data_IF_996143094162
#
_entry.id   IF_996143094162
#
_cell.length_a   1.000
_cell.length_b   1.000
_cell.length_c   1.000
_cell.angle_alpha   90.00
_cell.angle_beta   90.00
_cell.angle_gamma   90.00
#
_symmetry.space_group_name_H-M   'P 1'
#
loop_
_entity.id
_entity.type
_entity.pdbx_description
1 polymer ?
#
# COMPACT_ATOMS: atom_id res chain seq x y z
N UNK A 1 -9.29 12.34 -28.48
CA UNK A 1 -8.52 11.91 -27.58
C UNK A 1 -7.75 10.47 -27.62
N UNK A 2 -6.64 10.36 -27.26
CA UNK A 2 -5.46 9.33 -27.41
C UNK A 2 -5.77 8.87 -26.45
N UNK A 3 -5.40 7.07 -26.18
CA UNK A 3 -5.23 6.28 -25.03
C UNK A 3 -4.25 7.03 -23.76
N UNK A 4 -3.25 7.83 -24.65
CA UNK A 4 -2.18 8.63 -23.66
C UNK A 4 -2.88 9.67 -22.90
N UNK A 5 -4.13 9.88 -23.12
CA UNK A 5 -4.37 11.22 -22.47
C UNK A 5 -5.81 10.43 -21.39
N UNK A 6 -6.68 9.51 -22.09
CA UNK A 6 -7.84 9.33 -21.64
C UNK A 6 -7.71 8.00 -20.41
N UNK A 7 -6.15 7.28 -20.46
CA UNK A 7 -6.06 6.15 -19.56
C UNK A 7 -5.39 7.07 -18.31
N UNK A 8 -4.90 7.55 -18.04
CA UNK A 8 -4.32 8.92 -17.00
C UNK A 8 -5.45 10.03 -16.21
N UNK A 9 -5.85 10.05 -17.10
CA UNK A 9 -7.08 11.32 -16.59
C UNK A 9 -8.24 10.29 -15.75
N UNK A 10 -9.32 9.31 -16.30
CA UNK A 10 -9.84 8.14 -16.22
C UNK A 10 -8.91 8.09 -14.89
N UNK A 11 -7.99 7.26 -14.53
CA UNK A 11 -7.28 6.99 -13.12
C UNK A 11 -7.14 7.81 -12.33
N UNK A 12 -7.01 9.13 -12.57
CA UNK A 12 -6.62 10.59 -11.45
C UNK A 12 -8.13 10.74 -11.03
N UNK A 13 -9.38 10.76 -11.86
CA UNK A 13 -10.43 10.92 -11.56
C UNK A 13 -10.95 9.63 -10.62
N UNK A 14 -10.40 8.18 -10.86
CA UNK A 14 -11.02 7.24 -10.14
C UNK A 14 -10.68 7.18 -8.52
N UNK A 15 -9.05 7.74 -8.61
CA UNK A 15 -7.89 8.20 -7.53
C UNK A 15 -9.11 8.86 -6.82
N UNK A 16 -9.18 9.97 -7.79
CA UNK A 16 -9.63 11.50 -6.68
C UNK A 16 -10.86 11.12 -5.86
N UNK A 17 -11.86 10.36 -6.80
CA UNK A 17 -13.21 9.71 -6.25
C UNK A 17 -12.86 8.97 -5.03
N UNK A 18 -11.89 7.98 -5.04
CA UNK A 18 -12.17 6.87 -3.95
C UNK A 18 -10.90 8.05 -2.79
N UNK A 19 -9.96 8.61 -3.26
CA UNK A 19 -9.40 9.56 -2.01
C UNK A 19 -10.74 10.99 -1.13
N UNK A 20 -11.60 11.15 -1.63
CA UNK A 20 -12.37 11.86 -1.71
C UNK A 20 -13.51 10.50 -0.68
N UNK A 21 -13.68 9.72 -1.10
CA UNK A 21 -14.57 8.40 -0.48
C UNK A 21 -13.75 8.24 1.00
N UNK A 22 -12.28 7.85 1.44
CA UNK A 22 -11.43 7.61 2.37
C UNK A 22 -11.20 8.54 3.28
N UNK A 23 -11.17 10.27 2.68
CA UNK A 23 -11.91 11.38 3.56
C UNK A 23 -13.23 11.65 4.10
N UNK A 24 -14.03 11.12 3.76
CA UNK A 24 -15.23 10.94 3.81
C UNK A 24 -15.28 10.15 5.30
N UNK A 25 -15.24 9.44 5.04
CA UNK A 25 -15.07 7.61 6.01
C UNK A 25 -14.32 8.49 7.36
N UNK A 26 -13.29 8.69 6.76
CA UNK A 26 -12.39 9.71 8.10
C UNK A 26 -12.77 10.54 8.78
N UNK A 27 -13.76 11.55 8.23
CA UNK A 27 -14.67 12.24 8.70
C UNK A 27 -15.66 11.31 9.87
N UNK A 28 -16.28 10.67 9.25
CA UNK A 28 -17.30 10.00 10.48
C UNK A 28 -16.38 9.26 11.62
N UNK A 29 -15.84 8.52 11.15
CA UNK A 29 -15.02 7.20 12.03
C UNK A 29 -13.48 7.56 12.84
N UNK A 30 -13.25 8.91 11.86
CA UNK A 30 -11.98 9.12 12.59
C UNK A 30 -10.79 7.99 12.76
N UNK A 31 -10.76 6.91 11.99
CA UNK A 31 -9.64 6.10 11.48
C UNK A 31 -8.29 6.85 11.12
N UNK A 32 -7.40 6.80 11.96
CA UNK A 32 -6.30 7.15 11.20
C UNK A 32 -5.53 6.42 9.83
N UNK A 33 -5.52 5.55 9.88
CA UNK A 33 -5.60 4.91 8.13
C UNK A 33 -6.25 5.41 7.44
N UNK A 34 -7.84 5.44 7.51
CA UNK A 34 -8.70 6.08 6.27
C UNK A 34 -8.02 7.43 6.03
N UNK A 35 -7.27 8.49 6.68
CA UNK A 35 -7.10 10.01 6.39
C UNK A 35 -5.73 9.63 5.97
N UNK A 36 -4.23 8.70 6.12
CA UNK A 36 -3.18 7.90 5.71
C UNK A 36 -3.61 7.93 3.99
N UNK A 37 -4.63 6.91 4.12
CA UNK A 37 -4.46 6.32 2.37
C UNK A 37 -5.24 7.39 1.38
N UNK A 38 -6.45 8.20 2.18
CA UNK A 38 -6.83 9.54 1.61
C UNK A 38 -5.44 10.41 0.71
N UNK A 39 -4.87 10.37 1.75
CA UNK A 39 -3.35 11.83 1.39
C UNK A 39 -3.06 10.71 -0.17
N UNK A 40 -2.49 9.54 0.45
CA UNK A 40 -1.60 8.69 -0.55
C UNK A 40 -2.03 8.50 -2.12
N UNK A 41 -3.70 8.42 -2.11
CA UNK A 41 -4.90 7.96 -3.53
C UNK A 41 -4.79 9.75 -3.53
N UNK A 42 -5.22 10.60 -3.03
CA UNK A 42 -4.57 12.06 -3.59
C UNK A 42 -3.46 11.96 -4.24
N UNK A 43 -2.15 11.88 -3.88
CA UNK A 43 -1.20 11.92 -4.59
C UNK A 43 -1.14 11.11 -5.79
N UNK A 44 -1.67 9.52 -5.52
CA UNK A 44 -1.63 9.22 -6.89
C UNK A 44 -2.68 9.83 -8.13
N UNK A 45 -3.62 10.10 -7.27
CA UNK A 45 -4.61 11.37 -8.46
C UNK A 45 -4.02 12.13 -9.27
N UNK A 46 -3.35 13.22 -8.66
CA UNK A 46 -2.57 14.61 -8.59
C UNK A 46 -1.08 14.13 -10.05
N UNK A 47 -0.74 12.83 -9.65
CA UNK A 47 0.33 11.97 -10.03
C UNK A 47 -0.16 11.73 -11.87
N UNK A 48 -1.24 10.77 -11.96
CA UNK A 48 -2.38 10.69 -13.26
C UNK A 48 -2.84 11.69 -13.58
N UNK A 49 -3.35 12.60 -13.32
CA UNK A 49 -3.55 14.02 -13.95
C UNK A 49 -2.89 15.08 -14.03
N UNK A 50 -1.53 15.00 -13.94
CA UNK A 50 0.15 15.48 -14.48
C UNK A 50 0.26 14.63 -15.79
N UNK A 51 0.08 13.29 -15.77
CA UNK A 51 0.00 12.42 -17.25
C UNK A 51 -1.15 12.79 -17.85
N UNK A 52 -2.32 12.96 -17.33
CA UNK A 52 -3.44 13.12 -18.58
C UNK A 52 -2.71 14.84 -19.23
N UNK A 53 -2.84 15.79 -18.19
CA UNK A 53 -2.27 17.36 -18.74
C UNK A 53 -0.90 17.35 -19.61
N UNK A 54 -0.09 16.16 -19.24
CA UNK A 54 1.21 16.18 -20.29
C UNK A 54 0.70 15.31 -21.45
N UNK A 55 -0.15 14.81 -21.72
CA UNK A 55 -0.35 13.81 -22.82
C UNK A 55 -1.61 14.84 -23.71
N UNK A 56 -2.25 15.92 -23.25
CA UNK A 56 -2.47 17.03 -24.07
C UNK A 56 -1.94 18.15 -24.35
N UNK A 57 -1.08 18.48 -23.42
CA UNK A 57 -0.41 19.71 -23.71
C UNK A 57 1.36 19.80 -24.00
N UNK A 58 1.66 18.32 -23.10
CA UNK A 58 3.44 18.37 -23.55
C UNK A 58 3.69 18.48 -22.06
N UNK A 59 4.70 17.53 -22.02
CA UNK A 59 5.47 18.47 -20.43
C UNK A 59 5.69 19.70 -20.42
N UNK A 60 6.26 19.93 -19.44
CA UNK A 60 6.60 20.98 -18.75
C UNK A 60 6.96 20.72 -16.96
N UNK A 61 8.54 21.64 -17.00
CA UNK A 61 8.74 21.58 -15.38
C UNK A 61 7.85 21.05 -14.41
N UNK A 62 7.03 22.23 -14.01
CA UNK A 62 5.78 21.88 -13.06
C UNK A 62 5.23 20.83 -12.67
N UNK A 63 5.21 19.94 -14.36
CA UNK A 63 3.90 18.66 -14.29
C UNK A 63 5.02 17.25 -13.88
N UNK A 64 5.92 17.76 -14.25
CA UNK A 64 7.37 16.98 -14.55
C UNK A 64 7.94 16.65 -12.59
N UNK A 65 8.05 17.45 -11.91
CA UNK A 65 8.44 18.17 -10.81
C UNK A 65 7.31 17.38 -9.55
N UNK A 66 6.12 17.78 -10.39
CA UNK A 66 4.24 17.22 -9.41
C UNK A 66 4.82 15.49 -9.87
N UNK A 67 4.54 15.10 -10.94
CA UNK A 67 4.46 14.30 -11.34
C UNK A 67 5.75 12.91 -10.51
N UNK A 68 6.95 13.41 -10.04
CA UNK A 68 7.85 12.86 -9.83
C UNK A 68 7.75 12.99 -8.31
N UNK A 69 7.21 13.71 -7.66
CA UNK A 69 7.31 13.81 -6.50
C UNK A 69 5.77 12.44 -5.90
N UNK A 70 4.54 13.13 -6.07
CA UNK A 70 3.31 12.70 -5.79
C UNK A 70 3.78 11.21 -6.47
N UNK A 71 4.16 11.18 -7.63
CA UNK A 71 3.64 9.82 -8.42
C UNK A 71 5.12 8.72 -7.42
N UNK A 72 6.12 8.91 -8.20
CA UNK A 72 7.36 8.20 -7.99
C UNK A 72 7.86 8.30 -7.02
N UNK A 73 7.94 9.09 -5.95
CA UNK A 73 8.44 8.97 -4.33
C UNK A 73 7.27 8.71 -3.71
N UNK A 74 5.94 9.79 -3.14
CA UNK A 74 5.42 9.31 -2.52
C UNK A 74 4.48 8.63 -2.02
N UNK A 75 3.66 8.45 -2.89
CA UNK A 75 2.29 7.55 -3.30
C UNK A 75 2.44 6.15 -2.38
N UNK A 76 3.19 5.65 -2.46
CA UNK A 76 3.65 4.32 -2.28
C UNK A 76 3.64 4.00 -0.99
N UNK A 77 4.60 5.11 -0.22
CA UNK A 77 4.93 5.21 1.22
C UNK A 77 3.93 5.90 1.85
N UNK A 78 3.02 6.31 1.59
CA UNK A 78 1.88 7.15 1.88
C UNK A 78 0.51 5.36 2.08
N UNK A 79 0.38 5.50 1.40
CA UNK A 79 -0.17 4.10 1.34
C UNK A 79 -0.14 2.99 2.21
N UNK A 80 1.56 2.64 1.99
CA UNK A 80 2.19 1.70 2.87
C UNK A 80 1.72 1.92 4.84
N UNK A 81 1.95 3.35 4.87
CA UNK A 81 1.37 3.89 6.08
C UNK A 81 0.03 3.97 6.54
N UNK A 82 -1.13 3.71 5.35
CA UNK A 82 -1.82 3.48 5.93
C UNK A 82 -2.06 2.28 6.56
N UNK A 83 -1.53 0.91 5.53
CA UNK A 83 -1.85 -0.46 6.18
C UNK A 83 -0.75 -0.48 7.87
N UNK A 84 0.09 0.62 7.91
CA UNK A 84 1.29 0.25 9.45
C UNK A 84 -0.02 0.78 10.11
N UNK A 85 -1.01 1.80 10.02
CA UNK A 85 -1.78 2.46 10.82
C UNK A 85 -3.42 1.09 11.22
N UNK A 86 -3.01 0.80 9.94
CA UNK A 86 -4.49 -0.24 10.06
C UNK A 86 -4.15 -1.58 10.90
N UNK A 87 -2.85 -1.90 11.05
CA UNK A 87 -2.68 -3.16 11.55
C UNK A 87 -1.49 -2.59 12.69
N UNK A 88 -1.81 -1.65 13.19
CA UNK A 88 -1.25 -1.11 14.97
C UNK A 88 -1.37 -2.24 15.70
N UNK A 89 -2.56 -2.81 15.98
CA UNK A 89 -2.55 -3.30 17.11
C UNK A 89 -2.31 -5.41 16.89
N UNK A 90 -1.84 -5.71 15.87
CA UNK A 90 -1.04 -6.35 15.72
C UNK A 90 0.41 -6.41 15.42
N UNK A 91 1.10 -8.14 15.24
CA UNK A 91 2.61 -8.31 15.06
C UNK A 91 3.21 -7.46 14.07
N UNK A 92 2.43 -7.33 13.02
CA UNK A 92 2.77 -6.88 11.62
C UNK A 92 3.88 -5.82 11.30
N UNK A 93 4.28 -4.77 12.83
CA UNK A 93 5.47 -4.08 12.76
C UNK A 93 6.88 -4.24 12.50
N UNK A 94 6.68 -5.96 12.97
CA UNK A 94 8.24 -6.65 12.84
C UNK A 94 8.22 -6.36 11.28
N UNK A 95 7.36 -7.15 10.45
CA UNK A 95 7.16 -6.97 9.12
C UNK A 95 7.52 -5.49 8.42
N UNK A 96 6.97 -4.49 8.91
CA UNK A 96 6.92 -2.85 9.16
C UNK A 96 8.78 -2.63 8.90
N UNK A 97 8.91 -3.21 10.11
CA UNK A 97 10.66 -3.13 10.26
C UNK A 97 11.50 -3.51 9.27
N UNK A 98 11.54 -4.63 9.18
CA UNK A 98 11.81 -5.42 7.73
C UNK A 98 11.54 -4.45 6.54
N UNK A 99 10.63 -3.78 6.34
CA UNK A 99 10.67 -2.94 5.34
C UNK A 99 11.42 -1.68 5.13
N UNK A 100 11.64 -1.36 6.45
CA UNK A 100 12.29 0.05 6.35
C UNK A 100 13.78 -0.26 6.46
N UNK A 101 13.90 -1.44 7.11
CA UNK A 101 15.39 -2.24 6.86
C UNK A 101 15.80 -2.25 5.42
N UNK A 102 14.86 -3.01 4.50
CA UNK A 102 14.96 -3.27 3.33
C UNK A 102 15.92 -2.27 2.71
N UNK A 103 14.62 -0.90 2.39
CA UNK A 103 14.56 0.58 2.05
C UNK A 103 16.20 0.79 1.85
N UNK A 104 16.26 0.80 3.40
CA UNK A 104 18.19 1.49 3.46
C UNK A 104 18.66 1.08 2.69
N UNK A 105 18.69 -0.70 2.91
CA UNK A 105 19.57 -1.82 2.19
C UNK A 105 19.65 -1.20 0.21
N UNK A 106 18.18 -1.57 -0.31
CA UNK A 106 18.29 -1.24 -1.25
C UNK A 106 18.66 -0.03 -2.14
N UNK A 107 18.30 1.23 -1.19
CA UNK A 107 18.64 2.37 -1.67
C UNK A 107 20.32 3.00 -1.80
N UNK A 108 21.20 1.99 -1.31
CA UNK A 108 22.61 1.97 -0.91
C UNK A 108 22.94 1.17 -2.05
N UNK A 109 22.27 -0.13 -2.58
CA UNK A 109 22.39 -1.05 -3.32
C UNK A 109 21.92 -0.63 -4.81
N UNK A 110 20.79 0.19 -4.90
CA UNK A 110 20.66 1.01 -5.72
C UNK A 110 21.54 2.20 -6.63
N UNK A 111 21.89 2.63 -6.03
CA UNK A 111 22.89 3.48 -5.35
C UNK A 111 24.81 2.99 -6.63
N UNK A 112 24.77 1.59 -5.93
CA UNK A 112 25.71 0.94 -6.27
C UNK A 112 25.82 0.24 -7.77
N UNK A 113 24.63 0.12 -8.06
CA UNK A 113 24.42 -0.27 -9.39
C UNK A 113 24.17 0.90 -10.27
N UNK A 114 23.46 1.59 -10.02
CA UNK A 114 23.22 2.75 -11.34
C UNK A 114 23.73 4.60 -10.73
N UNK A 115 24.66 4.63 -10.28
CA UNK A 115 25.73 5.33 -9.59
C UNK A 115 24.73 7.08 -9.90
N UNK A 116 24.29 6.99 -9.48
CA UNK A 116 23.31 8.43 -9.77
C UNK A 116 24.08 9.82 -9.31
N UNK A 117 24.45 10.83 -9.94
CA UNK A 117 24.89 12.13 -10.11
C UNK A 117 24.37 12.42 -9.06
N UNK A 118 25.17 13.18 -8.16
CA UNK A 118 24.92 13.82 -6.88
C UNK A 118 24.00 13.52 -6.15
N UNK A 119 24.54 12.23 -5.44
CA UNK A 119 23.83 11.32 -4.80
C UNK A 119 24.87 11.43 -3.26
N UNK A 120 26.01 12.19 -3.12
CA UNK A 120 26.53 13.02 -2.09
C UNK A 120 26.36 11.90 -0.71
N UNK A 121 26.13 12.23 0.55
CA UNK A 121 25.75 11.51 1.49
C UNK A 121 24.24 10.73 1.78
N UNK A 122 23.42 10.97 0.81
CA UNK A 122 22.13 10.79 0.55
C UNK A 122 22.17 8.66 0.76
N UNK A 123 23.37 8.10 0.52
CA UNK A 123 22.90 6.26 0.36
C UNK A 123 22.61 6.05 1.75
N UNK A 124 24.13 6.80 2.21
CA UNK A 124 24.04 6.18 3.72
C UNK A 124 23.48 6.96 5.08
N UNK A 125 23.04 7.88 4.60
CA UNK A 125 21.86 8.92 5.29
C UNK A 125 20.46 7.75 5.33
N UNK A 126 20.13 7.64 4.57
CA UNK A 126 18.72 6.55 4.12
C UNK A 126 18.89 5.37 4.95
N UNK A 127 20.19 4.45 4.65
CA UNK A 127 20.60 3.63 5.07
C UNK A 127 20.37 3.48 6.71
N UNK A 128 20.93 4.49 7.02
CA UNK A 128 20.85 4.43 8.78
C UNK A 128 19.60 4.86 9.32
N UNK A 129 18.72 5.81 8.57
CA UNK A 129 17.38 6.36 8.97
C UNK A 129 16.82 5.36 8.39
N UNK A 130 16.66 4.54 7.72
CA UNK A 130 15.58 2.87 7.23
C UNK A 130 16.41 2.00 8.92
N UNK A 131 17.51 1.86 8.92
CA UNK A 131 17.98 1.14 9.97
C UNK A 131 17.58 1.47 11.12
N UNK A 132 17.35 2.61 11.92
CA UNK A 132 17.54 3.83 12.88
C UNK A 132 15.43 3.17 13.17
N UNK A 133 14.77 3.65 12.43
CA UNK A 133 13.59 3.63 12.18
C UNK A 133 12.90 1.76 12.06
N UNK A 134 13.60 1.03 11.83
CA UNK A 134 13.63 -0.72 12.03
C UNK A 134 13.60 -0.91 13.20
N UNK A 135 14.29 -0.42 13.73
CA UNK A 135 15.10 -1.00 15.27
C UNK A 135 14.28 0.19 15.92
N UNK A 136 13.67 1.20 15.96
CA UNK A 136 12.73 1.34 16.60
C UNK A 136 11.38 1.24 16.81
N UNK A 137 10.82 0.82 15.59
CA UNK A 137 9.65 0.24 15.24
C UNK A 137 9.71 -1.06 15.52
N UNK A 138 10.85 -1.72 15.57
CA UNK A 138 10.82 -3.34 16.40
C UNK A 138 10.91 -3.43 17.37
N UNK A 139 11.53 -2.50 18.28
CA UNK A 139 11.67 -2.01 19.68
C UNK A 139 10.21 -2.37 19.98
N UNK A 140 9.25 -1.16 19.53
CA UNK A 140 7.77 -0.55 19.98
C UNK A 140 6.90 -1.95 19.40
N UNK A 141 7.01 -2.63 18.53
CA UNK A 141 6.35 -3.93 18.49
C UNK A 141 6.66 -4.79 19.34
N UNK A 142 7.77 -5.49 19.85
CA UNK A 142 8.13 -5.93 20.92
C UNK A 142 7.69 -5.88 22.67
N UNK A 143 7.67 -4.90 22.54
CA UNK A 143 7.01 -4.24 23.90
C UNK A 143 5.70 -4.27 23.99
N UNK A 144 4.71 -4.30 22.76
CA UNK A 144 3.06 -4.47 22.35
C UNK A 144 2.77 -2.66 22.15
N UNK A 145 3.61 -2.34 22.52
CA UNK A 145 3.43 -0.47 22.40
C UNK A 145 2.47 -0.18 20.91
N UNK A 146 1.09 0.23 21.01
CA UNK A 146 0.22 0.44 19.92
C UNK A 146 0.96 1.36 19.05
N UNK A 147 2.15 2.11 19.72
CA UNK A 147 2.90 3.65 19.44
C UNK A 147 3.83 3.37 18.02
N UNK A 148 4.10 2.28 17.33
CA UNK A 148 4.65 2.55 16.38
C UNK A 148 4.56 2.68 15.07
N UNK A 149 2.92 2.89 14.58
CA UNK A 149 2.88 3.36 13.37
C UNK A 149 3.13 5.00 13.55
N UNK A 150 3.07 5.55 14.73
CA UNK A 150 3.56 6.93 14.68
C UNK A 150 4.81 7.51 14.26
N UNK A 151 6.04 6.20 15.07
CA UNK A 151 7.21 6.47 14.41
C UNK A 151 7.21 5.91 12.80
N UNK A 152 6.98 5.46 12.67
CA UNK A 152 6.54 5.00 10.93
C UNK A 152 6.40 6.46 10.44
N UNK A 153 4.67 6.90 11.15
CA UNK A 153 4.99 7.99 10.24
C UNK A 153 5.26 9.14 10.31
N UNK A 154 5.85 9.33 11.48
CA UNK A 154 7.23 10.45 11.45
C UNK A 154 8.40 10.45 10.51
N UNK A 155 8.48 8.99 10.09
CA UNK A 155 9.99 9.11 8.70
C UNK A 155 8.76 9.07 7.38
N UNK A 156 7.96 8.67 7.32
CA UNK A 156 7.00 8.76 6.15
C UNK A 156 7.08 10.74 6.08
N UNK A 157 6.61 10.98 6.63
CA UNK A 157 6.29 12.70 6.99
C UNK A 157 7.65 13.33 6.80
N UNK A 158 8.73 13.01 7.29
CA UNK A 158 10.17 13.51 7.59
C UNK A 158 10.67 13.37 5.88
N UNK A 159 10.37 12.18 5.19
CA UNK A 159 10.90 12.01 3.77
C UNK A 159 9.87 12.75 2.66
N UNK A 160 8.86 12.78 3.35
CA UNK A 160 7.64 13.58 2.20
C UNK A 160 8.71 15.55 2.48
N UNK A 161 8.62 15.64 3.21
CA UNK A 161 9.11 17.05 3.48
C UNK A 161 10.95 17.37 2.90
N UNK A 162 11.95 16.09 3.16
CA UNK A 162 13.16 16.15 2.60
C UNK A 162 12.80 16.25 0.90
N UNK A 163 11.61 15.54 0.72
CA UNK A 163 11.60 15.17 -0.71
C UNK A 163 11.18 16.00 -1.79
N UNK A 164 10.15 16.99 -0.89
CA UNK A 164 9.79 18.49 -1.14
C UNK A 164 10.74 19.64 -1.28
N UNK A 165 11.42 19.68 -0.44
CA UNK A 165 12.78 20.66 -0.36
C UNK A 165 13.76 20.43 -1.08
N UNK A 166 14.28 19.18 -1.22
CA UNK A 166 15.18 19.10 -2.45
C UNK A 166 14.58 19.44 -4.05
N UNK A 167 13.05 19.15 -3.81
CA UNK A 167 12.64 19.30 -5.29
C UNK A 167 12.83 20.60 -5.33
N UNK A 168 12.03 21.23 -4.70
CA UNK A 168 12.47 22.64 -4.51
C UNK A 168 13.56 23.64 -4.97
N UNK A 169 14.30 23.22 -4.37
CA UNK A 169 15.81 23.73 -4.19
C UNK A 169 16.76 23.26 -5.59
N UNK A 170 15.70 22.10 -6.39
CA UNK A 170 17.28 21.92 -7.00
C UNK A 170 16.53 22.47 -8.50
N UNK A 171 17.98 22.60 -9.16
CA UNK A 171 17.81 23.13 -10.86
C UNK A 171 17.91 22.61 -11.57
N UNK A 172 16.91 22.40 -12.72
CA UNK A 172 16.87 21.18 -13.44
C UNK A 172 17.39 22.37 -14.98
N UNK A 173 18.51 21.21 -15.78
CA UNK A 173 18.39 21.63 -16.84
C UNK A 173 17.31 22.18 -18.12
N UNK A 174 17.31 22.84 -18.74
CA UNK A 174 16.56 23.13 -19.73
C UNK A 174 16.10 21.97 -20.71
N UNK A 175 14.74 21.23 -20.94
CA UNK A 175 13.60 21.90 -21.16
C UNK A 175 13.50 21.58 -19.90
N UNK A 176 13.55 21.31 -18.57
CA UNK A 176 13.51 20.80 -17.23
C UNK A 176 12.16 19.62 -17.08
N UNK A 177 12.45 18.84 -17.83
CA UNK A 177 11.62 17.31 -17.69
C UNK A 177 12.67 16.28 -18.40
N UNK A 178 12.53 15.67 -18.45
CA UNK A 178 13.63 14.18 -18.95
C UNK A 178 12.17 12.83 -19.11
N UNK A 179 12.35 12.42 -20.50
CA UNK A 179 11.26 11.58 -21.22
C UNK A 179 12.12 10.17 -21.80
N UNK A 180 11.69 9.17 -21.49
CA UNK A 180 12.35 8.08 -22.15
C UNK A 180 11.91 8.41 -24.01
N UNK A 181 13.28 8.35 -24.51
CA UNK A 181 13.35 8.13 -26.26
C UNK A 181 12.29 7.23 -26.54
N UNK A 182 11.96 6.46 -26.71
CA UNK A 182 10.76 5.23 -26.69
C UNK A 182 9.88 5.02 -26.15
N UNK A 183 9.51 5.41 -24.84
CA UNK A 183 8.35 5.39 -24.67
C UNK A 183 7.63 6.51 -24.33
N UNK A 184 8.34 7.68 -24.42
CA UNK A 184 7.89 9.40 -23.41
C UNK A 184 7.42 9.12 -22.72
N UNK A 185 8.04 8.39 -21.41
CA UNK A 185 7.34 8.07 -20.02
C UNK A 185 8.44 9.13 -19.60
N UNK A 186 8.27 9.59 -18.48
CA UNK A 186 9.18 10.65 -17.77
C UNK A 186 9.64 9.70 -17.55
N UNK A 187 11.41 10.12 -16.95
CA UNK A 187 12.44 9.40 -16.45
C UNK A 187 13.29 10.45 -15.21
N UNK A 188 13.90 9.53 -14.58
CA UNK A 188 14.47 10.30 -13.17
C UNK A 188 15.94 11.14 -13.38
N UNK A 189 16.13 11.08 -14.82
CA UNK A 189 17.65 11.21 -15.26
C UNK A 189 18.44 12.68 -14.60
N UNK A 190 17.36 13.45 -14.90
CA UNK A 190 18.01 14.54 -15.09
C UNK A 190 17.76 15.12 -13.45
N UNK A 191 17.40 14.30 -12.62
CA UNK A 191 17.27 14.67 -10.99
C UNK A 191 18.38 14.35 -10.41
N UNK A 192 18.73 15.12 -9.43
CA UNK A 192 19.86 14.74 -8.66
C UNK A 192 19.66 13.28 -7.50
N UNK A 193 20.77 12.69 -7.81
CA UNK A 193 20.37 11.20 -6.54
C UNK A 193 20.14 11.72 -5.66
N UNK A 194 19.93 12.35 -4.70
CA UNK A 194 19.65 12.59 -3.49
C UNK A 194 17.91 12.54 -3.39
N UNK A 195 17.29 12.86 -4.88
CA UNK A 195 15.62 12.33 -4.53
C UNK A 195 15.82 11.33 -5.51
N UNK A 196 16.38 10.91 -6.26
CA UNK A 196 16.16 9.68 -6.95
C UNK A 196 16.45 8.65 -5.61
N UNK A 197 16.77 8.60 -4.82
CA UNK A 197 17.26 8.10 -4.05
C UNK A 197 16.31 7.52 -2.97
N UNK A 198 15.42 8.33 -2.84
CA UNK A 198 14.37 8.80 -2.05
C UNK A 198 13.34 7.18 -2.71
N UNK A 199 13.02 7.33 -3.81
CA UNK A 199 12.31 7.06 -4.45
C UNK A 199 12.18 5.47 -4.04
N UNK A 200 12.76 4.78 -4.06
CA UNK A 200 13.38 3.49 -3.58
C UNK A 200 13.49 3.15 -2.13
N UNK A 201 13.78 3.97 -1.34
CA UNK A 201 13.36 4.27 0.55
C UNK A 201 12.04 4.09 0.21
N UNK A 202 11.33 5.07 -0.02
CA UNK A 202 9.81 5.20 0.12
C UNK A 202 8.80 3.94 -0.85
N UNK A 203 9.06 3.56 -2.08
CA UNK A 203 8.53 2.28 -2.09
C UNK A 203 8.76 1.23 -2.20
N UNK A 204 10.25 1.13 -1.65
CA UNK A 204 10.14 -0.74 -1.13
C UNK A 204 9.18 -0.93 0.23
N UNK A 205 9.65 0.32 1.26
CA UNK A 205 8.66 0.61 2.82
C UNK A 205 7.51 0.39 2.52
N UNK A 206 7.12 1.15 0.98
CA UNK A 206 5.32 1.06 1.18
C UNK A 206 4.79 0.15 -0.02
N UNK A 207 5.55 -0.24 -0.93
CA UNK A 207 4.70 -1.11 -1.73
C UNK A 207 4.74 -2.53 -1.19
N UNK A 208 5.58 -3.13 -0.55
CA UNK A 208 6.01 -4.35 0.58
C UNK A 208 5.12 -4.41 1.59
N UNK A 209 5.36 -3.42 2.17
CA UNK A 209 4.34 -3.27 3.33
C UNK A 209 2.68 -3.28 3.08
N UNK A 210 2.55 -2.55 1.75
CA UNK A 210 0.79 -2.99 1.60
C UNK A 210 0.50 -3.99 0.60
N UNK A 211 1.27 -4.74 -0.05
CA UNK A 211 1.23 -6.11 -0.64
C UNK A 211 1.27 -7.10 0.75
N UNK A 212 1.88 -7.24 2.03
CA UNK A 212 2.20 -7.85 2.63
C UNK A 212 1.03 -7.66 3.47
N UNK A 213 0.54 -6.72 4.00
CA UNK A 213 -0.44 -6.69 4.67
C UNK A 213 -1.75 -6.73 4.50
N UNK A 214 -2.31 -6.71 3.17
CA UNK A 214 -3.03 -7.25 2.68
C UNK A 214 -3.12 -8.44 2.44
N UNK A 215 -2.30 -9.50 2.21
CA UNK A 215 -1.97 -10.61 2.50
C UNK A 215 -2.45 -11.20 3.67
N UNK A 216 -1.85 -10.41 4.60
CA UNK A 216 -1.78 -10.36 5.89
C UNK A 216 -3.30 -10.57 6.45
N UNK A 217 -3.95 -9.64 5.85
CA UNK A 217 -5.49 -9.30 6.82
C UNK A 217 -6.42 -10.35 5.63
N UNK A 218 -5.67 -10.86 4.44
CA UNK A 218 -6.97 -11.74 4.11
C UNK A 218 -6.37 -13.44 4.57
N UNK A 219 -5.34 -13.30 4.60
CA UNK A 219 -4.81 -14.61 6.14
C UNK A 219 -5.39 -14.89 7.04
N UNK A 220 -6.49 -13.45 7.66
CA UNK A 220 -6.51 -13.45 8.71
C UNK A 220 -8.09 -13.79 8.81
N UNK A 221 -8.66 -13.43 8.43
CA UNK A 221 -10.40 -13.92 7.91
C UNK A 221 -10.57 -15.07 7.12
N UNK A 222 -9.56 -15.46 6.29
CA UNK A 222 -10.07 -16.51 5.19
C UNK A 222 -9.96 -17.98 6.11
N UNK A 223 -10.29 -18.63 5.66
CA UNK A 223 -10.31 -20.39 6.83
C UNK A 223 -8.93 -20.91 6.82
N UNK A 224 -8.52 -21.14 7.69
CA UNK A 224 -7.15 -21.32 8.07
C UNK A 224 -7.14 -23.04 8.17
N UNK A 225 -6.20 -24.00 7.48
CA UNK A 225 -5.78 -24.83 7.06
C UNK A 225 -4.07 -25.17 7.83
N UNK A 226 -3.91 -25.58 8.77
CA UNK A 226 -2.64 -25.77 8.86
C UNK A 226 -2.22 -26.61 8.84
N UNK A 227 -0.90 -26.88 8.09
CA UNK A 227 -0.42 -28.46 7.43
C UNK A 227 0.78 -28.44 8.49
N UNK A 228 1.75 -27.41 8.38
CA UNK A 228 3.15 -26.86 9.31
C UNK A 228 2.95 -26.47 10.58
N UNK A 229 2.69 -27.24 11.52
CA UNK A 229 2.77 -26.23 13.12
C UNK A 229 4.23 -25.86 13.27
N UNK A 230 3.54 -24.45 13.58
CA UNK A 230 4.90 -24.00 14.78
C UNK A 230 4.98 -23.20 15.95
N UNK A 231 4.91 -23.39 16.64
CA UNK A 231 5.43 -22.16 18.11
C UNK A 231 6.53 -21.37 18.37
N UNK A 232 5.72 -19.84 18.44
CA UNK A 232 6.66 -18.93 18.98
C UNK A 232 6.60 -18.69 19.92
N UNK A 233 6.38 -19.39 21.14
CA UNK A 233 5.59 -19.53 22.36
C UNK A 233 7.58 -19.09 23.43
N UNK A 234 8.02 -17.43 23.92
CA UNK A 234 9.32 -17.66 24.62
C UNK A 234 9.44 -18.46 25.72
N UNK A 235 8.83 -19.03 26.48
CA UNK A 235 8.95 -20.18 27.32
C UNK A 235 9.36 -21.44 26.71
N UNK A 236 9.44 -21.79 25.51
CA UNK A 236 10.17 -22.72 25.21
C UNK A 236 11.61 -23.26 25.23
N UNK A 237 12.23 -24.40 24.96
CA UNK A 237 13.76 -24.59 24.95
C UNK A 237 14.17 -23.72 24.07
N UNK A 238 15.37 -22.99 24.11
CA UNK A 238 16.01 -22.60 23.29
C UNK A 238 16.34 -23.02 21.85
N UNK A 239 16.93 -24.34 21.72
CA UNK A 239 16.81 -24.97 20.48
C UNK A 239 15.60 -25.41 19.65
N UNK A 240 14.31 -25.61 20.60
CA UNK A 240 13.27 -25.47 19.75
C UNK A 240 12.73 -24.79 19.41
N UNK A 241 12.67 -23.64 19.99
CA UNK A 241 12.16 -21.81 19.77
C UNK A 241 13.30 -21.63 18.33
N UNK A 242 14.40 -21.36 18.04
CA UNK A 242 15.33 -20.98 17.26
C UNK A 242 14.66 -22.47 15.80
N UNK A 243 14.35 -23.44 16.21
CA UNK A 243 13.98 -24.21 15.02
C UNK A 243 12.63 -23.90 14.83
N UNK A 244 11.80 -23.13 15.55
CA UNK A 244 10.40 -22.85 14.90
C UNK A 244 10.80 -21.49 14.67
N UNK A 245 11.28 -20.21 15.10
CA UNK A 245 11.58 -19.28 14.34
C UNK A 245 12.29 -19.37 12.77
N UNK A 246 13.42 -20.55 12.57
CA UNK A 246 13.69 -20.92 11.67
C UNK A 246 12.29 -21.65 10.56
N UNK A 247 11.84 -22.16 11.15
CA UNK A 247 10.70 -22.78 10.30
C UNK A 247 9.15 -22.10 10.13
N UNK A 248 9.63 -20.63 10.94
CA UNK A 248 7.86 -19.95 10.52
C UNK A 248 7.76 -19.40 9.30
N UNK A 249 8.43 -19.03 8.63
CA UNK A 249 8.66 -18.19 7.56
C UNK A 249 7.80 -19.36 6.21
N UNK A 250 8.85 -20.31 6.65
CA UNK A 250 8.10 -21.48 5.30
C UNK A 250 6.76 -21.90 5.72
N UNK A 251 6.89 -22.26 6.85
CA UNK A 251 5.28 -22.57 7.99
C UNK A 251 3.86 -21.34 7.54
N UNK A 252 4.43 -20.56 7.23
CA UNK A 252 3.40 -19.42 7.30
C UNK A 252 3.01 -19.36 5.96
N UNK A 253 4.19 -19.54 4.76
CA UNK A 253 3.83 -19.63 3.36
C UNK A 253 3.37 -20.90 3.02
N UNK A 254 3.60 -21.85 3.34
CA UNK A 254 2.94 -23.43 3.36
C UNK A 254 1.02 -23.21 3.97
N UNK A 255 1.04 -22.82 5.27
CA UNK A 255 -0.03 -23.16 6.13
C UNK A 255 -1.33 -21.81 4.71
N UNK A 256 -0.74 -20.90 4.64
CA UNK A 256 -1.11 -19.93 3.09
C UNK A 256 -1.74 -20.63 2.17
N UNK A 257 -0.52 -21.22 1.35
CA UNK A 257 -0.78 -21.50 0.21
C UNK A 257 -2.03 -22.96 0.43
N UNK A 258 -1.89 -23.77 1.48
CA UNK A 258 -2.67 -24.89 1.68
C UNK A 258 -4.41 -24.19 2.05
N UNK A 259 -4.41 -23.30 2.54
CA UNK A 259 -5.39 -22.23 2.87
C UNK A 259 -6.49 -22.34 1.65
N UNK A 260 -6.06 -21.59 0.50
CA UNK A 260 -6.37 -21.18 -0.73
C UNK A 260 -7.85 -21.82 -1.29
N UNK A 261 -7.27 -23.34 -1.31
CA UNK A 261 -8.34 -24.05 -2.38
C UNK A 261 -9.85 -24.69 -1.33
N UNK A 262 -9.59 -23.79 0.58
CA UNK A 262 -10.89 -23.81 1.14
C UNK A 262 -11.28 -22.71 0.50
N UNK A 263 -10.63 -21.62 0.75
CA UNK A 263 -11.15 -20.36 0.36
C UNK A 263 -11.58 -20.02 -0.84
N UNK A 264 -11.51 -20.29 -1.70
CA UNK A 264 -11.83 -20.17 -3.26
C UNK A 264 -13.27 -21.07 -3.27
N UNK A 265 -13.31 -22.48 -3.23
CA UNK A 265 -15.05 -22.97 -2.47
C UNK A 265 -15.60 -21.71 -1.75
N UNK A 266 -15.40 -21.81 -0.62
CA UNK A 266 -15.99 -20.62 0.19
C UNK A 266 -16.23 -19.57 -0.15
N UNK A 267 -15.61 -19.22 -1.37
CA UNK A 267 -15.34 -17.65 -1.69
C UNK A 267 -16.75 -18.26 -2.83
N UNK A 268 -16.79 -19.03 -3.94
CA UNK A 268 -17.78 -19.45 -4.90
C UNK A 268 -19.00 -19.48 -4.14
N UNK A 269 -19.18 -20.50 -3.11
CA UNK A 269 -20.51 -20.52 -2.03
C UNK A 269 -21.07 -19.66 -1.88
N UNK A 270 -20.21 -18.50 -1.35
CA UNK A 270 -21.00 -17.43 -0.66
C UNK A 270 -20.91 -17.56 0.60
N UNK A 271 -20.02 -18.30 1.31
CA UNK A 271 -19.78 -18.44 3.00
C UNK A 271 -18.92 -17.68 3.12
N UNK A 272 -17.79 -16.74 2.66
CA UNK A 272 -17.07 -15.78 3.15
C UNK A 272 -17.65 -14.68 3.89
N UNK A 273 -17.42 -13.95 4.62
CA UNK A 273 -17.54 -12.44 5.19
C UNK A 273 -16.98 -11.45 3.87
N UNK A 274 -17.60 -10.53 3.72
CA UNK A 274 -17.29 -9.68 2.59
C UNK A 274 -16.16 -8.95 3.12
N UNK A 275 -15.22 -9.18 3.73
CA UNK A 275 -14.04 -8.67 4.11
C UNK A 275 -12.86 -8.84 3.40
N UNK A 276 -13.03 -10.76 2.91
CA UNK A 276 -11.99 -11.95 2.41
C UNK A 276 -12.37 -11.67 0.66
N UNK A 277 -13.21 -11.36 0.24
CA UNK A 277 -12.93 -11.12 -1.20
C UNK A 277 -12.59 -9.66 -1.29
N UNK A 278 -12.62 -8.31 -0.47
CA UNK A 278 -12.26 -7.35 -0.49
C UNK A 278 -10.74 -7.17 -0.61
N UNK A 279 -10.25 -7.58 0.59
CA UNK A 279 -8.76 -7.81 1.20
C UNK A 279 -8.07 -7.85 -0.20
N UNK A 280 -8.60 -9.53 -0.78
CA UNK A 280 -7.82 -10.36 -1.95
C UNK A 280 -7.82 -9.05 -3.07
N UNK A 281 -9.05 -8.26 -3.29
CA UNK A 281 -9.14 -7.34 -4.80
C UNK A 281 -7.80 -6.45 -4.18
N UNK A 282 -8.12 -6.05 -3.15
CA UNK A 282 -7.17 -4.97 -2.58
C UNK A 282 -5.62 -5.53 -2.97
N UNK A 283 -5.12 -6.76 -2.58
CA UNK A 283 -4.11 -7.30 -2.58
C UNK A 283 -3.99 -7.30 -3.87
N UNK A 284 -4.37 -7.77 -5.08
CA UNK A 284 -4.13 -7.88 -6.43
C UNK A 284 -4.03 -6.39 -6.81
N UNK A 285 -4.72 -5.88 -6.88
CA UNK A 285 -4.42 -4.26 -6.83
C UNK A 285 -2.96 -3.32 -6.63
N UNK A 286 -2.43 -3.76 -5.08
CA UNK A 286 -1.36 -3.35 -4.89
C UNK A 286 -0.41 -4.31 -5.77
N UNK A 287 -0.45 -5.74 -5.95
CA UNK A 287 0.39 -6.41 -6.02
C UNK A 287 1.11 -5.71 -8.04
N UNK A 288 -0.57 -5.42 -8.63
CA UNK A 288 -0.35 -4.98 -10.16
C UNK A 288 0.41 -3.59 -9.70
N UNK A 289 -0.09 -2.68 -8.83
CA UNK A 289 0.32 -1.22 -8.81
C UNK A 289 2.28 -1.16 -8.82
N UNK A 290 2.18 -2.61 -7.74
CA UNK A 290 4.09 -2.20 -7.64
C UNK A 290 4.86 -3.16 -8.52
N UNK A 291 4.19 -3.55 -9.74
CA UNK A 291 4.62 -4.28 -10.34
C UNK A 291 4.48 -3.64 -11.80
N UNK A 292 3.84 -2.21 -12.24
CA UNK A 292 3.66 -1.43 -13.25
C UNK A 292 4.47 -1.01 -13.68
N UNK A 293 5.85 -0.52 -12.81
CA UNK A 293 7.19 0.35 -13.13
C UNK A 293 8.25 -1.35 -13.76
N UNK A 294 8.09 -2.42 -13.67
CA UNK A 294 8.07 -3.69 -14.70
C UNK A 294 7.61 -3.85 -15.75
N UNK A 295 6.61 -3.59 -15.84
CA UNK A 295 5.83 -3.28 -17.54
C UNK A 295 6.09 -2.69 -17.89
N UNK A 296 7.05 -1.41 -17.45
CA UNK A 296 7.82 -0.51 -18.62
C UNK A 296 8.63 -1.00 -19.13
N UNK A 297 9.27 -2.00 -19.04
CA UNK A 297 10.40 -2.80 -19.46
C UNK A 297 10.16 -3.37 -20.88
N UNK A 298 9.06 -3.54 -21.26
CA UNK A 298 8.20 -3.82 -22.27
C UNK A 298 8.13 -3.12 -23.32
N UNK A 299 8.81 -1.64 -22.98
CA UNK A 299 8.74 -0.82 -23.78
C UNK A 299 7.40 -0.10 -24.66
N UNK A 300 6.56 -0.80 -23.80
CA UNK A 300 4.93 0.24 -23.81
C UNK A 300 4.23 0.70 -22.63
N UNK A 301 3.50 2.11 -23.01
CA UNK A 301 3.36 3.31 -22.43
C UNK A 301 2.06 2.64 -22.32
N UNK A 302 1.41 2.04 -23.21
CA UNK A 302 -0.12 1.81 -22.83
C UNK A 302 -0.19 0.88 -21.99
N UNK A 303 0.78 -0.45 -21.80
CA UNK A 303 0.63 -1.28 -20.76
C UNK A 303 1.07 -0.96 -19.42
N UNK A 304 1.91 0.21 -19.38
CA UNK A 304 2.23 0.86 -17.76
C UNK A 304 0.86 1.55 -17.34
N UNK A 305 -0.15 2.31 -18.41
CA UNK A 305 -0.86 3.23 -18.08
C UNK A 305 -1.96 2.50 -17.83
N UNK A 306 -2.59 1.47 -18.38
CA UNK A 306 -3.56 0.03 -18.08
C UNK A 306 -3.59 -0.15 -16.93
N UNK A 307 -2.18 -0.46 -16.34
CA UNK A 307 -1.72 -1.53 -15.41
C UNK A 307 -1.90 -0.50 -14.31
N UNK A 308 -1.76 0.78 -14.34
CA UNK A 308 -2.46 1.46 -13.16
C UNK A 308 -3.94 1.79 -13.12
N UNK A 309 -4.26 1.87 -14.56
CA UNK A 309 -5.96 1.80 -14.03
C UNK A 309 -7.03 0.82 -13.23
N UNK A 310 -6.01 -0.48 -13.91
CA UNK A 310 -6.42 -2.23 -13.32
C UNK A 310 -6.22 -1.90 -11.71
N UNK A 311 -5.23 -1.33 -11.55
CA UNK A 311 -4.78 -1.30 -9.88
C UNK A 311 -5.88 -0.59 -9.38
N UNK A 312 -6.12 0.74 -9.37
CA UNK A 312 -7.09 1.46 -9.03
C UNK A 312 -8.34 1.19 -9.27
N UNK A 313 -8.81 0.28 -10.49
CA UNK A 313 -10.19 -0.42 -10.36
C UNK A 313 -10.25 -1.61 -9.07
N UNK A 314 -9.05 -2.28 -9.07
CA UNK A 314 -8.70 -2.95 -8.51
C UNK A 314 -9.00 -2.86 -6.54
N UNK A 315 -8.53 -1.93 -6.61
CA UNK A 315 -8.21 -0.95 -4.97
C UNK A 315 -9.53 -0.62 -4.52
N UNK A 316 -10.31 -0.08 -5.67
CA UNK A 316 -11.36 0.80 -5.15
C UNK A 316 -12.65 0.31 -5.20
N UNK A 317 -12.95 -0.83 -6.20
CA UNK A 317 -13.94 -2.20 -5.83
C UNK A 317 -13.31 -3.19 -4.58
N UNK A 318 -12.32 -3.39 -4.55
CA UNK A 318 -12.07 -3.61 -2.91
C UNK A 318 -12.27 -3.28 -1.45
N UNK A 319 -12.26 -1.85 -1.83
CA UNK A 319 -12.27 -1.36 -0.72
C UNK A 319 -13.84 -0.83 -1.05
N UNK A 320 -14.76 -0.27 -2.14
CA UNK A 320 -16.12 -1.32 -1.91
C UNK A 320 -16.95 -1.90 -1.56
N UNK A 321 -15.91 -2.89 -1.74
CA UNK A 321 -16.98 -4.32 -1.06
C UNK A 321 -16.53 -4.56 0.35
N UNK A 322 -15.20 -3.43 0.93
CA UNK A 322 -14.83 -4.22 1.85
C UNK A 322 -15.75 -3.01 3.40
N UNK A 323 -15.78 -2.31 2.63
CA UNK A 323 -17.03 -1.38 3.34
C UNK A 323 -18.32 -1.52 2.97
N UNK A 324 -19.45 -1.59 3.74
CA UNK A 324 -20.68 -1.87 3.32
C UNK A 324 -21.15 -0.62 2.55
N UNK A 325 -21.03 -0.35 1.68
CA UNK A 325 -20.95 1.27 0.61
C UNK A 325 -22.55 0.35 -0.25
N UNK A 326 -23.29 -0.20 -0.29
CA UNK A 326 -24.51 -0.94 -0.65
C UNK A 326 -25.20 -1.08 0.68
N UNK A 327 -25.29 -0.33 1.80
CA UNK A 327 -26.21 -0.75 2.97
C UNK A 327 -26.90 1.12 3.04
N UNK A 328 -25.92 2.21 2.48
CA UNK A 328 -26.49 3.42 2.52
C UNK A 328 -25.24 4.22 1.31
N UNK A 329 -26.26 4.39 0.38
CA UNK A 329 -25.40 5.85 -0.69
C UNK A 329 -25.52 6.66 -0.17
N UNK A 330 -24.12 7.83 0.48
CA UNK A 330 -24.43 8.75 1.00
C UNK A 330 -23.79 9.94 0.24
N UNK A 331 -23.85 11.35 0.20
CA UNK A 331 -23.81 12.02 -0.32
C UNK A 331 -22.19 12.47 0.14
N UNK A 332 -21.56 12.74 -0.19
CA UNK A 332 -19.57 13.46 0.53
C UNK A 332 -20.35 13.97 1.41
N UNK A 333 -19.48 14.52 2.30
CA UNK A 333 -19.44 15.73 3.27
C UNK A 333 -21.06 16.09 3.43
N UNK A 334 -22.01 15.60 3.32
CA UNK A 334 -23.27 16.07 3.81
C UNK A 334 -23.65 14.54 4.33
N UNK A 335 -24.89 14.88 5.29
CA UNK A 335 -25.71 14.13 6.61
C UNK A 335 -26.86 13.36 5.46
N UNK A 336 -26.83 12.87 4.28
CA UNK A 336 -28.33 12.85 3.18
C UNK A 336 -27.93 11.51 2.82
N UNK A 337 -28.22 10.85 3.20
CA UNK A 337 -28.58 9.14 2.91
C UNK A 337 -29.70 9.11 1.65
N UNK A 338 -29.02 8.39 0.56
CA UNK A 338 -30.02 8.64 -0.54
C UNK A 338 -30.31 6.37 -0.82
N UNK A 339 -29.71 6.05 0.20
CA UNK A 339 -30.96 4.41 0.46
C UNK A 339 -30.84 3.83 1.84
N UNK A 340 -31.98 3.41 1.71
CA UNK A 340 -32.32 2.37 3.54
C UNK A 340 -31.19 1.31 3.44
N UNK A 341 -30.93 1.00 4.58
CA UNK A 341 -30.11 -0.45 4.54
C UNK A 341 -30.88 -1.34 4.29
N UNK A 342 -30.25 -2.17 3.14
CA UNK A 342 -30.78 -4.02 3.43
C UNK A 342 -30.20 -4.40 4.71
N UNK A 343 -31.25 -5.06 5.02
CA UNK A 343 -31.41 -5.85 6.27
C UNK A 343 -30.58 -7.14 5.77
N UNK A 344 -29.37 -7.75 5.87
CA UNK A 344 -28.87 -9.14 5.91
C UNK A 344 -29.82 -10.02 6.61
N UNK A 345 -30.37 -11.26 6.03
CA UNK A 345 -30.65 -12.42 6.45
C UNK A 345 -29.99 -13.20 7.09
N UNK A 346 -30.09 -12.53 8.95
CA UNK A 346 -28.74 -13.44 10.07
C UNK A 346 -28.67 -14.60 9.00
N UNK A 347 -27.51 -14.79 9.21
CA UNK A 347 -27.24 -16.29 8.50
C UNK A 347 -27.03 -17.26 9.91
N UNK A 348 -28.00 -18.51 9.29
CA UNK A 348 -28.78 -19.53 10.21
C UNK A 348 -27.30 -20.03 11.30
N UNK A 349 -27.77 -19.48 12.11
CA UNK A 349 -26.61 -19.53 13.62
C UNK A 349 -27.41 -19.77 14.81
N UNK A 350 -28.44 -18.59 14.43
CA UNK A 350 -28.88 -17.63 16.16
C UNK A 350 -29.84 -18.75 16.37
N UNK A 351 -30.71 -20.11 16.43
CA UNK A 351 -31.72 -20.35 16.77
C UNK A 351 -30.94 -22.08 17.30
N UNK A 352 -29.75 -22.35 18.25
CA UNK A 352 -29.99 -23.06 18.90
C UNK A 352 -29.23 -22.95 20.83
N UNK A 353 -29.52 -22.14 21.19
CA UNK A 353 -29.33 -22.39 22.86
C UNK A 353 -30.74 -21.71 23.15
N UNK A 354 -32.06 -22.30 23.05
CA UNK A 354 -33.02 -22.74 24.43
C UNK A 354 -33.95 -24.04 24.07
N UNK A 355 -32.73 -24.83 23.99
CA UNK A 355 -33.40 -26.27 24.65
C UNK A 355 -32.48 -26.74 25.80
N UNK A 356 -32.60 -26.84 27.06
CA UNK A 356 -32.59 -27.20 27.91
C UNK A 356 -32.62 -26.72 29.40
N UNK A 357 -33.92 -26.32 29.86
CA UNK A 357 -34.28 -26.48 30.39
C UNK A 357 -34.75 -27.80 31.53
N UNK A 358 -34.40 -28.32 32.85
CA UNK A 358 -34.83 -29.69 33.04
C UNK A 358 -35.96 -29.05 33.62
N UNK A 359 -37.17 -29.88 33.22
CA UNK A 359 -38.23 -30.06 34.43
C UNK A 359 -37.84 -30.85 35.36
N UNK A 360 -37.80 -30.50 36.60
CA UNK A 360 -37.48 -30.51 38.16
C UNK A 360 -38.10 -29.94 39.43
#
# INVERSE_FOLDING_TARGET
MTLTIVLPAVTALLALVFAVALLDQWRERRRPYQLVWAIGMAMFAIASGCEALAGAGGWNEGLYRTWYLTGAVLTAGWLGLGTAYLLARTRFGYTYALCLALSGIFTVLTQAKYHYPNAGVAPPLYLLAGLGLAIAVGVETYFQNVHWPRIAGLGVIGATHVGAAIMLTTSLPAPGYSLDPATNIPTGEILPGTIRLLTPFMNITGGIALVLGALFSAYMFMPKRRVLSYSLDPAQSGDVFLFNLLIAPVAIVVNFAFSLPGTLNALVRGRLHSRVPATILIAIGALIASSTDSLNRFGSTELFQAGKLVAIVLLFAGFLVSTEVFREIRIPFTGRRLTKAREERAGIGASQTSRDAPAG
#
